data_IF_767613360171
#
_entry.id   IF_767613360171
#
_cell.length_a   1.000
_cell.length_b   1.000
_cell.length_c   1.000
_cell.angle_alpha   90.00
_cell.angle_beta   90.00
_cell.angle_gamma   90.00
#
_symmetry.space_group_name_H-M   'P 1'
#
loop_
_entity.id
_entity.type
_entity.pdbx_description
1 polymer ?
#
# COMPACT_ATOMS: atom_id res chain seq x y z
N UNK A 1 -12.71 -20.59 10.27
CA UNK A 1 -13.03 -20.57 9.35
C UNK A 1 -13.25 -19.30 8.40
N UNK A 2 -13.61 -18.00 8.72
CA UNK A 2 -13.73 -16.71 8.31
C UNK A 2 -12.30 -16.24 8.17
N UNK A 3 -11.53 -16.02 9.23
CA UNK A 3 -10.09 -15.76 9.28
C UNK A 3 -9.46 -16.41 8.30
N UNK A 4 -9.37 -17.38 8.36
CA UNK A 4 -8.48 -18.51 6.93
C UNK A 4 -8.37 -17.97 5.54
N UNK A 5 -9.99 -18.01 5.60
CA UNK A 5 -10.43 -17.62 4.33
C UNK A 5 -10.03 -16.17 3.62
N UNK A 6 -9.93 -15.08 4.97
CA UNK A 6 -9.85 -13.85 4.81
C UNK A 6 -8.28 -14.06 4.42
N UNK A 7 -7.33 -14.34 5.16
CA UNK A 7 -5.91 -14.65 5.01
C UNK A 7 -5.37 -15.36 3.55
N UNK A 8 -6.51 -16.21 3.30
CA UNK A 8 -6.36 -16.92 2.04
C UNK A 8 -6.41 -15.91 0.55
N UNK A 9 -7.68 -15.22 0.84
CA UNK A 9 -7.62 -14.18 -0.35
C UNK A 9 -7.06 -12.96 -0.12
N UNK A 10 -6.44 -12.74 0.54
CA UNK A 10 -5.04 -11.90 0.63
C UNK A 10 -4.01 -12.42 -0.09
N UNK A 11 -3.46 -13.68 -0.03
CA UNK A 11 -2.78 -14.39 -0.26
C UNK A 11 -2.86 -15.00 -2.30
N UNK A 12 -4.06 -15.07 -2.24
CA UNK A 12 -4.34 -15.06 -3.30
C UNK A 12 -4.20 -13.80 -4.78
N UNK A 13 -4.86 -12.63 -4.08
CA UNK A 13 -4.60 -11.36 -4.71
C UNK A 13 -2.96 -11.10 -4.82
N UNK A 14 -2.23 -11.09 -3.92
CA UNK A 14 -1.24 -10.99 -3.88
C UNK A 14 -0.16 -11.61 -4.93
N UNK A 15 0.02 -12.86 -5.16
CA UNK A 15 -0.09 -13.77 -5.97
C UNK A 15 -0.29 -13.83 -6.73
N UNK A 16 -1.26 -13.23 -7.81
CA UNK A 16 -2.21 -13.42 -9.02
C UNK A 16 -2.95 -12.42 -9.33
N UNK A 17 -3.22 -11.78 -10.69
CA UNK A 17 -3.98 -10.54 -11.09
C UNK A 17 -5.47 -11.08 -10.93
N UNK A 18 -6.57 -10.66 -9.42
CA UNK A 18 -7.32 -10.78 -9.86
C UNK A 18 -8.74 -10.00 -9.96
N UNK A 19 -9.33 -10.17 -11.17
CA UNK A 19 -10.35 -9.04 -11.55
C UNK A 19 -11.65 -8.59 -11.28
N UNK A 20 -12.15 -10.11 -10.43
CA UNK A 20 -13.55 -10.33 -10.42
C UNK A 20 -13.74 -11.26 -9.13
N UNK A 21 -15.16 -10.97 -8.51
CA UNK A 21 -15.22 -11.78 -7.41
C UNK A 21 -15.49 -13.40 -7.77
N UNK A 22 -15.95 -13.79 -8.90
CA UNK A 22 -15.98 -15.05 -9.12
C UNK A 22 -14.56 -15.28 -9.33
N UNK A 23 -13.67 -14.93 -9.97
CA UNK A 23 -12.24 -15.47 -9.64
C UNK A 23 -11.71 -15.76 -8.32
N UNK A 24 -12.05 -15.16 -7.16
CA UNK A 24 -11.63 -15.28 -5.79
C UNK A 24 -12.33 -16.24 -5.77
N UNK A 25 -13.79 -16.65 -5.99
CA UNK A 25 -14.18 -17.38 -5.42
C UNK A 25 -13.93 -19.00 -6.02
N UNK A 26 -13.16 -19.20 -7.23
CA UNK A 26 -12.74 -20.37 -7.76
C UNK A 26 -11.44 -20.34 -7.10
N UNK A 27 -10.79 -19.52 -7.18
CA UNK A 27 -8.87 -19.73 -6.23
C UNK A 27 -9.87 -20.39 -4.75
N UNK A 28 -10.71 -19.56 -4.07
CA UNK A 28 -10.91 -20.35 -2.92
C UNK A 28 -11.14 -21.92 -2.65
N UNK A 29 -11.97 -22.31 -3.88
CA UNK A 29 -12.90 -23.53 -3.99
C UNK A 29 -11.60 -24.42 -4.69
N UNK A 30 -11.04 -23.82 -5.24
CA UNK A 30 -9.42 -24.91 -5.59
C UNK A 30 -8.59 -25.37 -4.45
N UNK A 31 -8.54 -24.26 -3.31
CA UNK A 31 -8.21 -24.22 -2.32
C UNK A 31 -8.90 -25.38 -1.34
N UNK A 32 -10.36 -25.74 -1.30
CA UNK A 32 -10.92 -26.35 -0.21
C UNK A 32 -11.95 -25.60 0.06
N UNK A 33 -11.87 -24.52 -0.07
CA UNK A 33 -13.04 -23.71 0.42
C UNK A 33 -14.44 -23.02 -0.52
N UNK A 34 -15.46 -23.46 -0.66
CA UNK A 34 -16.22 -23.30 -1.06
C UNK A 34 -16.99 -21.97 -0.13
N UNK A 35 -17.21 -20.97 -1.52
CA UNK A 35 -17.86 -19.75 -0.33
C UNK A 35 -19.19 -18.98 -1.82
N UNK A 36 -19.94 -18.27 -1.30
CA UNK A 36 -21.07 -17.52 -2.18
C UNK A 36 -20.42 -16.36 -2.60
N UNK A 37 -20.62 -15.55 -3.19
CA UNK A 37 -20.33 -14.29 -3.96
C UNK A 37 -21.09 -13.36 -2.98
N UNK A 38 -22.24 -13.59 -2.29
CA UNK A 38 -22.64 -12.98 -1.35
C UNK A 38 -21.32 -12.92 0.64
N UNK A 39 -20.79 -14.13 0.16
CA UNK A 39 -19.70 -14.44 1.30
C UNK A 39 -18.24 -13.42 0.80
N UNK A 40 -17.97 -13.12 -0.26
CA UNK A 40 -16.70 -12.86 -0.91
C UNK A 40 -17.04 -11.34 -0.69
N UNK A 41 -18.07 -10.86 -1.22
CA UNK A 41 -18.23 -9.37 -1.52
C UNK A 41 -18.14 -8.86 -0.06
N UNK A 42 -18.89 -9.27 1.02
CA UNK A 42 -18.17 -8.87 2.45
C UNK A 42 -17.28 -9.37 2.61
N UNK A 43 -16.19 -9.85 2.67
CA UNK A 43 -14.89 -10.21 2.92
C UNK A 43 -14.28 -9.18 2.96
N UNK A 44 -14.42 -8.52 1.23
CA UNK A 44 -13.89 -7.69 0.12
C UNK A 44 -13.86 -6.07 0.99
N UNK A 45 -15.49 -6.19 1.55
CA UNK A 45 -15.22 -4.79 2.04
C UNK A 45 -14.33 -4.55 3.49
N UNK A 46 -15.22 -5.66 4.35
CA UNK A 46 -14.40 -5.85 5.79
C UNK A 46 -12.46 -5.96 5.63
N UNK A 47 -11.60 -6.62 4.33
CA UNK A 47 -10.39 -6.48 4.20
C UNK A 47 -9.92 -5.03 3.38
N UNK A 48 -11.00 -4.40 3.16
CA UNK A 48 -10.77 -2.99 2.73
C UNK A 48 -10.06 -3.05 1.34
N UNK A 49 -10.22 -4.04 0.64
CA UNK A 49 -10.00 -4.11 -0.72
C UNK A 49 -10.28 -3.17 -2.02
N UNK A 50 -9.44 -2.62 -3.28
CA UNK A 50 -9.74 -1.63 -4.03
C UNK A 50 -9.23 -2.20 -5.01
N UNK A 51 -9.92 -1.69 -6.18
CA UNK A 51 -9.05 -1.97 -7.50
C UNK A 51 -8.04 -1.67 -7.94
N UNK A 52 -6.99 -1.59 -8.16
CA UNK A 52 -5.74 -1.00 -8.57
C UNK A 52 -5.71 -1.16 -10.12
N UNK A 53 -4.91 -0.79 -10.42
CA UNK A 53 -4.35 -0.68 -12.14
C UNK A 53 -3.19 -0.88 -12.36
N UNK A 54 -2.74 -2.01 -12.70
CA UNK A 54 -1.47 -3.13 -13.22
C UNK A 54 -0.86 -2.00 -14.23
N UNK A 55 0.58 -2.41 -14.44
CA UNK A 55 1.71 -2.08 -15.96
C UNK A 55 0.95 -2.15 -17.03
N UNK A 56 0.45 -3.14 -16.87
CA UNK A 56 -0.53 -3.79 -18.22
C UNK A 56 -1.73 -3.27 -18.12
N UNK A 57 -2.18 -2.37 -17.81
CA UNK A 57 -3.52 -1.78 -17.79
C UNK A 57 -4.78 -2.25 -17.23
N UNK A 58 -4.63 -4.00 -16.79
CA UNK A 58 -5.75 -4.51 -16.28
C UNK A 58 -5.84 -3.90 -14.55
N UNK A 59 -7.04 -3.94 -14.46
CA UNK A 59 -7.34 -3.85 -12.70
C UNK A 59 -7.36 -4.61 -11.91
N UNK A 60 -7.09 -5.35 -11.29
CA UNK A 60 -6.56 -6.12 -9.91
C UNK A 60 -7.65 -5.87 -8.18
N UNK A 61 -7.58 -6.63 -8.04
CA UNK A 61 -8.01 -6.42 -6.16
C UNK A 61 -6.61 -6.21 -6.03
N UNK A 62 -6.64 -5.20 -4.74
CA UNK A 62 -5.02 -5.04 -3.69
C UNK A 62 -6.05 -4.57 -2.27
N UNK A 63 -4.88 -4.84 -1.35
CA UNK A 63 -5.61 -3.84 0.22
C UNK A 63 -4.83 -2.49 0.02
N UNK A 64 -6.06 -1.93 0.72
CA UNK A 64 -5.93 0.01 0.74
C UNK A 64 -4.23 -0.14 1.40
N UNK A 65 -3.74 -0.66 2.18
CA UNK A 65 -2.92 -0.61 2.88
C UNK A 65 -1.56 -0.66 1.90
N UNK A 66 -1.58 -1.40 0.87
CA UNK A 66 -0.24 -1.25 -0.21
C UNK A 66 -0.46 -0.28 -0.83
N UNK A 67 -1.16 0.75 -1.29
CA UNK A 67 -1.45 2.10 -1.30
C UNK A 67 -0.44 3.12 -0.46
N UNK A 68 -0.72 2.66 1.00
CA UNK A 68 -0.51 3.96 1.77
C UNK A 68 0.77 3.02 2.42
N UNK A 69 1.06 1.74 1.70
CA UNK A 69 2.89 1.53 2.09
C UNK A 69 4.00 2.09 1.15
N UNK A 70 3.05 2.46 -0.14
CA UNK A 70 4.49 3.54 -0.84
C UNK A 70 4.34 4.67 -0.91
N UNK A 71 3.32 5.66 -0.34
CA UNK A 71 3.11 7.06 -0.03
C UNK A 71 4.25 7.08 1.59
N UNK A 72 3.38 6.11 2.56
CA UNK A 72 4.43 5.50 3.66
C UNK A 72 6.03 5.79 3.49
N UNK A 73 6.17 4.46 2.87
CA UNK A 73 8.05 4.48 2.32
C UNK A 73 8.57 5.24 1.76
N UNK A 74 7.62 6.04 0.67
CA UNK A 74 8.60 7.80 0.43
C UNK A 74 8.02 8.52 1.31
N UNK A 75 7.22 8.68 2.70
CA UNK A 75 7.53 9.94 3.29
C UNK A 75 8.86 9.36 4.52
N UNK A 76 8.76 8.18 4.74
CA UNK A 76 9.73 7.84 5.29
C UNK A 76 11.23 8.13 5.31
N UNK A 77 11.36 7.88 3.85
CA UNK A 77 12.71 8.05 3.03
C UNK A 77 13.02 9.31 3.04
N UNK A 78 11.94 10.22 2.76
CA UNK A 78 12.07 11.97 3.01
C UNK A 78 12.37 12.25 4.17
N UNK A 79 11.82 11.93 5.14
CA UNK A 79 11.66 12.01 6.34
C UNK A 79 13.13 11.47 7.10
N UNK A 80 13.58 10.24 7.04
CA UNK A 80 15.01 9.84 7.16
C UNK A 80 16.27 11.12 6.69
N UNK A 81 15.95 10.99 5.06
CA UNK A 81 17.12 12.04 4.84
C UNK A 81 17.19 13.15 5.38
N UNK A 82 15.92 13.82 5.56
CA UNK A 82 15.84 15.37 5.58
C UNK A 82 16.13 15.77 7.26
N UNK A 83 15.43 14.37 8.62
CA UNK A 83 15.65 14.76 9.65
C UNK A 83 16.98 15.64 10.12
N UNK A 84 16.93 16.43 11.23
CA UNK A 84 18.07 16.65 11.15
C UNK A 84 18.03 16.77 13.48
N UNK A 85 17.14 17.48 14.01
CA UNK A 85 16.62 16.88 15.56
C UNK A 85 15.26 16.91 15.47
N UNK A 86 14.89 16.39 16.85
CA UNK A 86 13.46 16.48 17.31
C UNK A 86 13.32 17.10 18.67
N UNK A 87 12.33 17.37 19.21
CA UNK A 87 12.09 18.29 20.54
C UNK A 87 10.25 18.27 20.83
N UNK A 88 9.95 18.33 22.00
CA UNK A 88 8.51 18.77 21.97
C UNK A 88 8.36 19.40 23.37
N UNK A 89 7.32 19.63 23.06
CA UNK A 89 6.60 20.77 24.65
C UNK A 89 5.01 19.74 24.41
N UNK A 90 4.36 19.40 25.64
CA UNK A 90 3.16 19.01 26.26
C UNK A 90 2.97 17.68 24.99
N UNK A 91 1.59 18.23 24.42
CA UNK A 91 0.96 17.92 22.70
C UNK A 91 1.82 18.42 21.76
N UNK A 92 2.55 18.99 21.70
CA UNK A 92 3.29 19.38 20.62
C UNK A 92 5.09 18.71 20.56
N UNK A 93 5.03 18.24 19.21
CA UNK A 93 6.30 17.84 18.99
C UNK A 93 6.98 18.58 17.38
N UNK A 94 8.10 19.29 17.61
CA UNK A 94 8.89 20.38 16.80
C UNK A 94 9.71 19.09 15.96
N UNK A 95 10.22 19.04 14.79
CA UNK A 95 10.76 18.36 13.80
C UNK A 95 11.72 19.42 13.39
N UNK A 96 13.01 19.29 13.10
CA UNK A 96 13.63 20.05 12.38
C UNK A 96 14.53 19.30 11.46
N UNK A 97 14.29 19.92 9.99
CA UNK A 97 15.22 19.36 9.15
C UNK A 97 15.91 20.33 8.70
N UNK A 98 16.64 19.78 7.25
CA UNK A 98 17.93 20.15 7.05
C UNK A 98 17.27 21.70 5.62
N UNK A 99 17.67 22.51 5.71
CA UNK A 99 17.33 23.73 4.96
C UNK A 99 17.12 23.42 3.17
N UNK A 100 15.99 23.05 2.26
CA UNK A 100 15.92 22.75 1.20
C UNK A 100 16.46 24.27 0.50
N UNK A 101 17.79 24.40 0.78
CA UNK A 101 18.52 25.64 -0.26
C UNK A 101 19.83 25.77 -0.42
N UNK A 102 19.84 24.87 -1.15
CA UNK A 102 21.53 24.95 -2.84
C UNK A 102 21.52 23.82 -2.96
N UNK A 103 20.93 23.90 -4.28
CA UNK A 103 21.94 22.78 -5.41
C UNK A 103 21.47 23.09 -6.65
N UNK A 104 21.50 24.89 -6.98
CA UNK A 104 21.80 24.96 -8.49
C UNK A 104 22.63 25.88 -8.78
N UNK A 105 23.22 26.98 -7.65
CA UNK A 105 24.30 27.37 -8.15
C UNK A 105 25.71 26.89 -7.51
N UNK A 106 26.61 26.92 -8.40
CA UNK A 106 28.03 26.65 -9.12
C UNK A 106 28.09 25.55 -10.21
N UNK A 107 27.91 26.14 -11.18
CA UNK A 107 28.37 25.44 -12.33
C UNK A 107 28.62 26.40 -13.25
N UNK A 108 29.48 27.77 -13.25
CA UNK A 108 29.89 28.69 -13.42
C UNK A 108 30.52 29.53 -12.87
N UNK A 109 31.47 29.44 -13.14
CA UNK A 109 32.97 30.63 -12.82
C UNK A 109 34.25 29.95 -12.83
N UNK A 110 35.17 30.73 -13.66
CA UNK A 110 36.70 30.26 -13.51
C UNK A 110 37.39 29.39 -14.71
N UNK A 111 38.15 29.54 -15.69
CA UNK A 111 38.71 31.15 -16.12
C UNK A 111 38.22 31.97 -16.93
#
# INVERSE_FOLDING_TARGET
MKYNRQAKILEIIDKEVIETQEEIADRLKKAGMEVTQATISRDIKELRLIKVMTEDGRYKYAPLTNTDNTVYNRLMTIFSESYVSSDYANNIVVVKTFRAWHRHRHRQLTP
#
